data_IF_448527823657
#
_entry.id   IF_448527823657
#
_cell.length_a   1.000
_cell.length_b   1.000
_cell.length_c   1.000
_cell.angle_alpha   90.00
_cell.angle_beta   90.00
_cell.angle_gamma   90.00
#
_symmetry.space_group_name_H-M   'P 1'
#
loop_
_entity.id
_entity.type
_entity.pdbx_description
1 polymer ?
#
# COMPACT_ATOMS: atom_id res chain seq x y z
N UNK A 1 -41.52 -5.91 11.12
CA UNK A 1 -41.54 -6.15 9.53
C UNK A 1 -40.71 -4.69 9.28
N UNK A 2 -40.79 -3.75 9.59
CA UNK A 2 -39.52 -2.09 9.32
C UNK A 2 -37.97 -2.72 10.22
N UNK A 3 -38.29 -3.07 10.93
CA UNK A 3 -36.87 -3.56 11.59
C UNK A 3 -35.80 -4.46 11.49
N UNK A 4 -36.63 -5.49 10.50
CA UNK A 4 -36.38 -6.51 9.73
C UNK A 4 -35.57 -6.04 8.81
N UNK A 5 -36.30 -5.23 8.05
CA UNK A 5 -35.61 -4.73 6.40
C UNK A 5 -34.59 -3.25 6.76
N UNK A 6 -34.47 -2.79 8.01
CA UNK A 6 -33.49 -2.17 8.59
C UNK A 6 -32.29 -2.55 8.60
N UNK A 7 -32.56 -3.94 9.20
CA UNK A 7 -31.08 -4.93 9.26
C UNK A 7 -30.55 -5.36 8.13
N UNK A 8 -31.15 -5.91 7.20
CA UNK A 8 -31.03 -6.33 5.97
C UNK A 8 -30.34 -4.95 5.27
N UNK A 9 -31.04 -3.94 4.62
CA UNK A 9 -30.19 -2.85 4.41
C UNK A 9 -29.04 -2.43 5.17
N UNK A 10 -29.16 -2.55 6.65
CA UNK A 10 -27.23 -2.16 6.76
C UNK A 10 -26.34 -3.69 6.90
N UNK A 11 -26.57 -4.45 6.71
CA UNK A 11 -25.93 -5.86 6.39
C UNK A 11 -25.39 -5.50 4.81
N UNK A 12 -26.46 -5.16 3.69
CA UNK A 12 -25.81 -4.94 2.37
C UNK A 12 -25.12 -3.59 2.19
N UNK A 13 -25.43 -2.60 3.04
CA UNK A 13 -24.14 -1.51 3.04
C UNK A 13 -23.19 -1.28 3.43
N UNK A 14 -22.57 -2.42 4.89
CA UNK A 14 -21.44 -2.88 4.99
C UNK A 14 -20.64 -3.56 4.12
N UNK A 15 -22.04 -4.86 3.64
CA UNK A 15 -20.94 -5.40 2.49
C UNK A 15 -20.64 -4.83 1.86
N UNK A 16 -21.46 -3.55 0.75
CA UNK A 16 -21.00 -2.91 0.17
C UNK A 16 -19.40 -1.89 0.30
N UNK A 17 -19.53 -1.39 1.59
CA UNK A 17 -18.51 -0.72 2.30
C UNK A 17 -17.06 -1.65 1.97
N UNK A 18 -17.47 -2.94 2.25
CA UNK A 18 -16.33 -3.76 2.79
C UNK A 18 -15.55 -3.82 1.21
N UNK A 19 -16.62 -4.53 0.73
CA UNK A 19 -15.93 -4.13 -1.06
C UNK A 19 -15.15 -3.35 -1.38
N UNK A 20 -15.68 -2.11 -1.21
CA UNK A 20 -15.19 -0.56 -1.70
C UNK A 20 -13.50 -0.79 -0.98
N UNK A 21 -13.54 -0.98 0.55
CA UNK A 21 -12.21 -1.28 1.27
C UNK A 21 -11.14 -2.38 0.88
N UNK A 22 -11.81 -3.19 0.67
CA UNK A 22 -10.84 -4.11 -0.16
C UNK A 22 -10.03 -3.78 -1.59
N UNK A 23 -10.83 -3.28 -2.33
CA UNK A 23 -10.40 -2.48 -3.62
C UNK A 23 -9.35 -1.41 -2.84
N UNK A 24 -9.79 -0.73 -2.16
CA UNK A 24 -9.19 0.64 -1.98
C UNK A 24 -7.51 0.12 -1.11
N UNK A 25 -7.48 -0.86 -0.45
CA UNK A 25 -6.41 -1.25 0.05
C UNK A 25 -5.50 -2.30 -0.76
N UNK A 26 -6.40 -3.16 -1.81
CA UNK A 26 -5.44 -3.62 -2.99
C UNK A 26 -4.16 -2.12 -3.67
N UNK A 27 -4.91 -1.40 -4.01
CA UNK A 27 -4.77 -0.36 -4.58
C UNK A 27 -3.56 0.44 -3.77
N UNK A 28 -3.29 1.07 -2.43
CA UNK A 28 -2.53 1.52 -1.90
C UNK A 28 -1.14 0.33 -1.22
N UNK A 29 -1.54 -0.88 -1.52
CA UNK A 29 -0.24 -2.06 -1.16
C UNK A 29 0.39 -1.96 -2.47
N UNK A 30 0.07 -1.45 -3.73
CA UNK A 30 0.54 -1.79 -5.19
C UNK A 30 1.39 -0.51 -4.74
N UNK A 31 0.90 1.01 -4.77
CA UNK A 31 1.64 1.96 -4.12
C UNK A 31 2.65 2.14 -2.87
N UNK A 32 2.55 1.21 -2.27
CA UNK A 32 3.60 1.30 -1.27
C UNK A 32 5.21 0.24 -1.82
N UNK A 33 4.71 -0.72 -2.26
CA UNK A 33 5.50 -2.00 -2.89
C UNK A 33 6.67 -0.54 -4.16
N UNK A 34 6.04 -0.10 -4.52
CA UNK A 34 6.29 1.06 -5.50
C UNK A 34 6.99 1.61 -5.24
N UNK A 35 6.99 2.60 -4.20
CA UNK A 35 7.60 3.65 -2.88
C UNK A 35 8.90 2.90 -2.55
N UNK A 36 8.88 1.55 -1.67
CA UNK A 36 10.07 1.08 -1.30
C UNK A 36 11.45 1.03 -2.43
N UNK A 37 11.06 0.50 -3.53
CA UNK A 37 12.40 0.58 -4.50
C UNK A 37 12.38 1.94 -4.79
N UNK A 38 11.72 3.07 -5.10
CA UNK A 38 12.30 3.82 -5.31
C UNK A 38 12.93 4.74 -3.77
N UNK A 39 12.98 4.40 -2.53
CA UNK A 39 13.85 4.76 -1.81
C UNK A 39 15.30 3.79 -1.45
N UNK A 40 15.24 2.49 -2.46
CA UNK A 40 16.26 2.02 -2.36
C UNK A 40 17.02 2.11 -3.52
N UNK A 41 16.61 2.67 -4.51
CA UNK A 41 17.83 3.20 -6.04
C UNK A 41 18.12 4.81 -5.51
N UNK A 42 16.99 5.60 -4.43
CA UNK A 42 17.74 6.88 -4.51
C UNK A 42 19.33 6.56 -3.29
N UNK A 43 18.90 5.78 -2.94
CA UNK A 43 20.03 4.84 -1.82
C UNK A 43 21.62 4.39 -3.00
N UNK A 44 21.02 3.66 -4.18
CA UNK A 44 22.42 3.29 -5.07
C UNK A 44 22.61 4.21 -5.60
N UNK A 45 21.91 5.38 -6.06
CA UNK A 45 22.20 6.65 -6.63
C UNK A 45 23.66 7.17 -5.58
N UNK A 46 23.19 7.63 -4.33
CA UNK A 46 24.06 7.85 -3.68
C UNK A 46 25.36 7.23 -2.96
N UNK A 47 25.24 5.81 -3.03
CA UNK A 47 26.17 4.91 -2.81
C UNK A 47 27.22 4.47 -4.09
N UNK A 48 26.73 4.73 -5.26
CA UNK A 48 27.12 4.60 -6.88
C UNK A 48 28.23 5.56 -7.16
N UNK A 49 27.30 6.97 -6.68
CA UNK A 49 28.64 7.82 -6.78
C UNK A 49 29.43 8.05 -6.12
N UNK A 50 29.51 7.82 -4.60
CA UNK A 50 30.33 7.73 -3.76
C UNK A 50 31.58 7.14 -4.39
N UNK A 51 31.40 5.80 -4.79
CA UNK A 51 31.97 4.94 -5.41
C UNK A 51 32.85 5.09 -6.53
N UNK A 52 32.12 6.08 -7.66
CA UNK A 52 32.60 6.33 -8.65
C UNK A 52 34.29 7.12 -8.53
N UNK A 53 33.37 8.33 -7.46
CA UNK A 53 34.63 9.28 -7.21
C UNK A 53 35.76 9.05 -6.36
N UNK A 54 35.46 7.96 -5.35
CA UNK A 54 36.58 7.22 -5.08
C UNK A 54 37.47 6.18 -5.86
N UNK A 55 36.50 5.65 -6.95
CA UNK A 55 37.63 5.36 -7.63
C UNK A 55 38.40 6.02 -9.03
N UNK A 56 38.06 7.38 -9.48
CA UNK A 56 38.29 8.28 -10.16
C UNK A 56 39.75 8.49 -9.64
N UNK A 57 39.67 9.64 -7.43
CA UNK A 57 40.57 9.41 -7.06
C UNK A 57 41.73 8.31 -7.09
N UNK A 58 41.16 7.29 -7.04
CA UNK A 58 42.08 5.99 -6.78
C UNK A 58 43.05 5.84 -8.09
N UNK A 59 42.93 6.56 -9.18
CA UNK A 59 43.43 6.74 -10.88
C UNK A 59 42.97 4.93 -11.30
N UNK A 60 41.55 4.10 -10.55
CA UNK A 60 40.96 3.33 -11.59
C UNK A 60 39.40 3.62 -11.92
N UNK A 61 39.41 4.53 -12.63
CA UNK A 61 37.94 4.56 -12.90
C UNK A 61 37.00 3.81 -13.55
N UNK A 62 35.72 3.93 -13.23
CA UNK A 62 34.80 2.51 -13.54
C UNK A 62 33.51 3.45 -14.66
N UNK A 63 34.04 4.04 -16.10
CA UNK A 63 32.78 4.41 -16.49
C UNK A 63 31.07 3.78 -16.56
N UNK A 64 31.25 2.75 -16.49
CA UNK A 64 29.80 1.88 -16.90
C UNK A 64 28.85 2.47 -15.94
N UNK A 65 29.67 2.83 -14.50
CA UNK A 65 29.15 3.04 -12.82
C UNK A 65 28.40 4.58 -13.53
N UNK A 66 28.87 5.38 -14.30
CA UNK A 66 28.23 6.84 -14.29
C UNK A 66 26.99 6.28 -15.29
N UNK A 67 26.80 4.74 -16.31
CA UNK A 67 25.66 4.81 -17.43
C UNK A 67 24.81 4.32 -16.27
N UNK A 68 25.05 4.12 -15.20
CA UNK A 68 24.21 3.38 -14.60
C UNK A 68 23.29 4.45 -13.29
N UNK A 69 23.80 5.12 -12.75
CA UNK A 69 23.45 6.12 -11.56
C UNK A 69 22.96 7.38 -12.61
N UNK A 70 23.13 7.68 -13.94
CA UNK A 70 22.56 8.61 -14.57
C UNK A 70 21.04 8.04 -15.52
N UNK A 71 20.93 6.09 -15.74
CA UNK A 71 19.99 5.67 -15.90
C UNK A 71 18.96 5.50 -14.51
N UNK A 72 19.04 5.19 -13.16
CA UNK A 72 18.39 5.04 -11.95
C UNK A 72 18.13 7.05 -11.20
N UNK A 73 18.72 8.00 -11.86
CA UNK A 73 18.08 9.24 -11.57
C UNK A 73 17.52 9.47 -12.61
N UNK A 74 17.07 9.08 -13.83
CA UNK A 74 16.41 9.26 -14.83
C UNK A 74 15.21 8.56 -14.51
N UNK A 75 15.02 7.17 -14.53
CA UNK A 75 14.07 6.52 -13.85
C UNK A 75 13.06 6.81 -12.26
N UNK A 76 14.20 7.91 -10.87
CA UNK A 76 13.69 7.92 -10.54
C UNK A 76 12.70 9.19 -10.56
N UNK A 77 13.13 10.16 -11.57
CA UNK A 77 12.30 11.68 -12.10
C UNK A 77 11.05 11.07 -12.92
N UNK A 78 10.85 9.73 -13.53
CA UNK A 78 10.19 9.75 -14.92
C UNK A 78 8.98 8.51 -14.62
N UNK A 79 9.57 7.34 -14.10
CA UNK A 79 9.27 6.02 -13.90
C UNK A 79 10.13 5.34 -14.78
N UNK A 80 10.76 3.95 -14.35
CA UNK A 80 11.29 3.02 -15.07
C UNK A 80 10.40 1.79 -15.10
N UNK A 81 10.16 1.17 -16.73
CA UNK A 81 9.65 -0.37 -16.57
C UNK A 81 10.88 -1.12 -16.31
N UNK A 82 11.95 -1.29 -16.73
CA UNK A 82 13.43 -1.89 -16.94
C UNK A 82 13.65 -1.83 -15.78
N UNK A 83 13.43 -0.88 -14.52
CA UNK A 83 14.00 -0.67 -13.19
C UNK A 83 12.73 -0.96 -12.13
N UNK A 84 11.70 -1.14 -12.74
CA UNK A 84 10.17 -1.22 -12.07
C UNK A 84 10.10 0.04 -11.15
N UNK A 85 10.70 0.87 -11.72
CA UNK A 85 10.03 2.10 -10.43
C UNK A 85 9.60 2.59 -10.86
N UNK A 86 8.32 3.33 -9.81
CA UNK A 86 6.86 4.16 -10.42
C UNK A 86 7.52 6.00 -10.09
N UNK A 87 7.35 6.68 -10.75
CA UNK A 87 7.23 8.22 -10.41
C UNK A 87 6.69 8.49 -9.30
N UNK A 88 7.29 9.10 -8.08
CA UNK A 88 6.80 9.47 -6.72
C UNK A 88 5.87 10.84 -7.76
N UNK A 89 4.72 10.83 -6.95
CA UNK A 89 3.50 12.16 -7.52
C UNK A 89 3.83 12.77 -6.20
N UNK A 90 5.25 13.56 -5.64
CA UNK A 90 5.65 14.38 -4.79
C UNK A 90 6.32 15.40 -5.25
N UNK A 91 6.12 16.60 -5.33
CA UNK A 91 6.49 18.16 -5.57
C UNK A 91 7.97 18.33 -5.27
N UNK A 92 8.10 18.11 -4.06
CA UNK A 92 9.59 18.24 -3.05
C UNK A 92 10.31 17.27 -3.68
N UNK A 93 9.99 15.82 -3.54
CA UNK A 93 10.81 14.90 -3.88
C UNK A 93 11.58 15.32 -5.23
N UNK A 94 10.28 15.44 -6.56
CA UNK A 94 10.58 15.72 -7.76
C UNK A 94 11.63 17.02 -8.40
N UNK A 95 11.49 18.13 -7.38
CA UNK A 95 12.14 19.23 -7.39
C UNK A 95 13.52 18.65 -6.60
N UNK A 96 13.67 17.94 -5.88
CA UNK A 96 15.13 17.39 -5.57
C UNK A 96 15.44 16.47 -6.59
N UNK A 97 15.02 15.79 -7.36
CA UNK A 97 15.76 14.81 -8.03
C UNK A 97 16.06 15.31 -9.53
N UNK A 98 15.16 16.68 -9.45
CA UNK A 98 15.24 17.74 -10.67
C UNK A 98 16.84 17.82 -10.61
N UNK A 99 17.53 18.75 -9.12
CA UNK A 99 18.52 19.40 -8.65
C UNK A 99 19.66 18.06 -8.86
N UNK A 100 19.30 17.26 -8.59
CA UNK A 100 20.40 15.76 -8.06
C UNK A 100 21.08 15.83 -9.99
N UNK A 101 20.03 15.57 -11.12
CA UNK A 101 20.26 15.44 -12.06
C UNK A 101 20.98 16.50 -12.65
N UNK A 102 20.73 18.00 -12.63
CA UNK A 102 21.85 18.60 -12.86
C UNK A 102 23.48 18.83 -11.92
N UNK A 103 22.99 18.13 -10.95
CA UNK A 103 24.46 17.90 -9.88
C UNK A 103 24.93 17.11 -10.35
N UNK A 104 24.34 16.12 -10.75
CA UNK A 104 24.86 14.56 -11.17
C UNK A 104 25.73 15.20 -12.64
N UNK A 105 25.39 15.99 -13.43
CA UNK A 105 26.06 16.73 -15.24
C UNK A 105 27.41 16.93 -14.44
N UNK A 106 26.96 18.08 -13.52
CA UNK A 106 28.12 19.20 -13.22
C UNK A 106 29.49 18.04 -12.39
N UNK A 107 29.06 16.92 -11.78
CA UNK A 107 30.14 15.89 -10.96
C UNK A 107 30.53 15.55 -12.40
N UNK A 108 29.61 15.13 -13.51
CA UNK A 108 30.39 14.32 -14.33
C UNK A 108 31.48 15.33 -15.09
N UNK A 109 31.43 16.24 -15.20
CA UNK A 109 32.33 17.38 -15.90
C UNK A 109 33.43 17.44 -14.79
N UNK A 110 33.40 17.52 -13.34
CA UNK A 110 34.53 17.70 -12.73
C UNK A 110 35.44 16.32 -13.16
N UNK A 111 34.87 14.98 -13.10
CA UNK A 111 35.59 13.74 -13.16
C UNK A 111 36.32 13.81 -14.02
N UNK A 112 35.75 14.48 -15.59
CA UNK A 112 36.57 14.46 -16.46
C UNK A 112 38.03 15.59 -16.19
N UNK A 113 37.80 16.91 -15.11
CA UNK A 113 38.88 17.65 -14.97
C UNK A 113 39.91 16.64 -14.03
N UNK A 114 39.02 15.82 -13.14
CA UNK A 114 40.21 15.28 -12.60
C UNK A 114 40.98 14.12 -12.93
N UNK A 115 40.75 13.75 -14.17
CA UNK A 115 41.81 12.62 -15.11
C UNK A 115 42.78 13.47 -15.74
N UNK A 116 42.36 15.03 -15.71
CA UNK A 116 43.72 15.87 -16.33
C UNK A 116 44.10 16.73 -15.53
N UNK A 117 43.80 17.08 -14.75
CA UNK A 117 44.50 18.12 -13.28
C UNK A 117 45.15 16.82 -12.26
N UNK A 118 44.21 16.07 -11.62
CA UNK A 118 44.65 15.35 -10.68
C UNK A 118 43.32 16.03 -10.13
N UNK A 119 42.89 15.06 -8.35
CA UNK A 119 41.95 15.24 -7.42
C UNK A 119 42.34 16.53 -6.79
N UNK A 120 43.60 17.20 -6.27
CA UNK A 120 43.39 18.33 -5.59
C UNK A 120 43.79 19.49 -6.22
N UNK A 121 43.61 19.64 -7.65
CA UNK A 121 43.43 20.87 -8.35
C UNK A 121 41.92 21.15 -8.69
N UNK A 122 41.21 19.66 -8.44
CA UNK A 122 39.74 20.32 -8.53
C UNK A 122 38.63 20.66 -7.44
N UNK A 123 37.11 20.55 -7.51
CA UNK A 123 36.12 20.70 -6.67
C UNK A 123 35.33 19.59 -6.44
N UNK A 124 36.05 18.42 -6.64
CA UNK A 124 35.51 16.84 -6.94
C UNK A 124 35.22 16.45 -5.61
N UNK A 125 36.13 16.94 -4.21
CA UNK A 125 35.41 16.84 -2.93
C UNK A 125 34.36 17.58 -2.53
N UNK A 126 34.39 18.43 -2.88
CA UNK A 126 33.17 19.53 -2.61
C UNK A 126 31.80 19.26 -3.25
N UNK A 127 31.88 18.76 -4.03
CA UNK A 127 30.96 18.63 -5.29
C UNK A 127 30.08 17.04 -4.98
N UNK A 128 30.86 16.05 -4.83
CA UNK A 128 30.38 14.91 -4.39
C UNK A 128 30.16 14.94 -3.05
N UNK A 129 30.23 15.92 -2.37
CA UNK A 129 29.60 16.00 -0.84
C UNK A 129 28.94 16.59 -0.54
N UNK A 130 28.41 17.47 -1.67
CA UNK A 130 27.33 18.59 -1.75
C UNK A 130 26.05 17.03 -2.13
N UNK A 131 26.75 16.51 -3.30
CA UNK A 131 25.52 15.86 -4.35
C UNK A 131 25.51 14.44 -3.30
N UNK A 132 26.10 14.05 -2.22
CA UNK A 132 25.82 13.44 -1.16
C UNK A 132 24.52 14.01 -0.64
N UNK A 133 25.09 15.04 0.03
CA UNK A 133 23.75 15.67 0.70
C UNK A 133 22.28 15.63 0.14
N UNK A 134 22.58 16.06 -1.41
CA UNK A 134 21.08 16.25 -1.87
C UNK A 134 20.68 14.94 -2.43
N UNK A 135 21.65 13.34 -2.33
CA UNK A 135 20.81 12.22 -2.47
C UNK A 135 20.05 12.11 -0.72
N UNK A 136 20.68 12.36 0.00
CA UNK A 136 19.95 12.06 1.89
C UNK A 136 19.18 12.75 1.84
N UNK A 137 18.65 14.11 1.56
CA UNK A 137 17.41 14.45 1.50
C UNK A 137 16.33 14.27 0.57
N UNK A 138 16.76 13.58 -0.84
CA UNK A 138 15.76 12.93 -1.31
C UNK A 138 15.57 11.76 -1.65
N UNK A 139 16.47 10.93 -0.65
CA UNK A 139 16.25 9.78 0.14
C UNK A 139 14.71 9.88 1.03
N UNK A 140 15.34 10.88 1.89
CA UNK A 140 14.48 11.10 3.33
C UNK A 140 12.96 11.59 3.01
N UNK A 141 12.92 12.76 1.58
CA UNK A 141 11.91 12.81 0.97
C UNK A 141 10.88 11.85 0.54
N UNK A 142 11.86 10.88 -0.05
CA UNK A 142 11.16 9.11 -0.58
C UNK A 142 10.56 8.43 0.49
N UNK A 143 11.33 8.05 1.55
CA UNK A 143 11.20 8.00 3.00
C UNK A 143 9.79 8.26 3.63
N UNK A 144 10.17 9.42 3.63
CA UNK A 144 8.49 10.37 4.45
C UNK A 144 7.51 10.10 3.43
N UNK A 145 7.43 9.97 2.33
CA UNK A 145 6.18 9.73 1.13
C UNK A 145 5.71 8.17 1.60
N UNK A 146 6.52 7.41 1.31
CA UNK A 146 6.44 6.24 1.75
C UNK A 146 5.69 5.74 3.15
N UNK A 147 5.91 6.29 4.19
CA UNK A 147 5.65 6.40 5.79
C UNK A 147 3.95 7.09 5.55
N UNK A 148 3.94 8.01 5.06
CA UNK A 148 2.35 8.65 5.04
C UNK A 148 1.59 7.33 4.35
N UNK A 149 1.85 7.24 2.62
CA UNK A 149 1.38 5.89 2.52
C UNK A 149 0.98 5.03 3.73
N UNK A 150 1.84 4.26 4.26
CA UNK A 150 2.13 2.95 5.49
C UNK A 150 0.82 3.30 6.43
N UNK A 151 1.29 4.67 6.77
CA UNK A 151 0.08 4.63 7.96
C UNK A 151 -1.32 5.05 7.19
N UNK A 152 -1.43 5.71 6.20
CA UNK A 152 -3.06 5.23 5.46
C UNK A 152 -2.92 4.18 5.43
N UNK A 153 -2.87 2.89 5.23
CA UNK A 153 -2.87 1.63 4.75
C UNK A 153 -2.92 1.14 6.41
N UNK A 154 -2.47 1.18 7.25
CA UNK A 154 -2.72 1.00 8.68
C UNK A 154 -4.47 1.39 9.38
N UNK A 155 -4.21 2.71 8.87
CA UNK A 155 -5.71 3.69 9.15
C UNK A 155 -6.78 2.21 8.33
N UNK A 156 -6.56 2.18 6.79
CA UNK A 156 -7.54 1.39 6.34
C UNK A 156 -7.56 0.21 6.88
N UNK A 157 -6.89 -0.42 7.27
CA UNK A 157 -6.98 -1.90 7.89
C UNK A 157 -7.68 -1.48 9.32
N UNK A 158 -7.90 -0.44 10.06
CA UNK A 158 -8.28 -0.84 10.88
C UNK A 158 -9.95 -0.45 10.97
N UNK A 159 -10.46 -0.13 9.90
CA UNK A 159 -11.89 0.29 9.29
C UNK A 159 -12.43 -0.68 8.95
N UNK A 160 -11.28 -1.49 7.83
CA UNK A 160 -11.87 -2.78 7.46
C UNK A 160 -11.87 -3.75 8.78
N UNK A 161 -11.29 -3.76 9.68
CA UNK A 161 -11.50 -5.02 11.13
C UNK A 161 -13.11 -4.19 11.57
N UNK A 162 -13.04 -3.37 11.25
CA UNK A 162 -14.19 -2.86 12.19
C UNK A 162 -15.11 -3.09 11.47
N UNK A 163 -15.67 -2.75 10.50
CA UNK A 163 -16.56 -3.28 9.10
C UNK A 163 -16.51 -4.78 9.52
N UNK A 164 -15.58 -5.35 9.32
CA UNK A 164 -15.74 -7.08 9.55
C UNK A 164 -16.82 -7.71 10.63
N UNK A 165 -16.36 -6.93 11.92
CA UNK A 165 -16.40 -6.96 13.25
C UNK A 165 -18.32 -6.73 13.34
N UNK A 166 -18.98 -5.33 12.86
CA UNK A 166 -19.60 -5.21 12.19
C UNK A 166 -20.79 -6.44 12.03
N UNK A 167 -20.47 -6.70 10.45
CA UNK A 167 -20.56 -7.80 9.68
C UNK A 167 -21.15 -8.87 10.60
N UNK A 168 -20.09 -9.25 11.31
CA UNK A 168 -20.38 -10.65 12.23
C UNK A 168 -21.31 -10.49 12.96
N UNK A 169 -21.41 -9.34 13.94
CA UNK A 169 -21.91 -9.34 15.13
C UNK A 169 -23.63 -9.13 14.41
N UNK A 170 -23.62 -8.25 13.37
CA UNK A 170 -25.33 -8.87 12.13
C UNK A 170 -25.71 -9.44 11.82
N UNK A 171 -24.98 -10.59 11.36
CA UNK A 171 -25.00 -12.12 11.13
C UNK A 171 -25.39 -12.65 12.41
N UNK A 172 -24.87 -12.86 13.17
CA UNK A 172 -24.68 -13.59 14.31
C UNK A 172 -25.96 -13.28 15.26
N UNK A 173 -26.78 -11.84 14.67
CA UNK A 173 -27.83 -11.47 15.55
C UNK A 173 -29.25 -12.24 14.29
N UNK A 174 -28.86 -12.40 13.15
CA UNK A 174 -29.93 -13.08 12.28
C UNK A 174 -30.08 -14.34 12.09
N UNK A 175 -28.97 -14.76 12.82
CA UNK A 175 -28.47 -16.47 12.54
C UNK A 175 -29.61 -16.77 14.44
N UNK A 176 -29.05 -16.17 15.16
CA UNK A 176 -30.06 -16.40 16.74
C UNK A 176 -31.19 -15.87 16.21
N UNK A 177 -31.91 -14.61 15.61
CA UNK A 177 -33.36 -14.89 15.36
C UNK A 177 -33.83 -15.98 14.71
N UNK A 178 -33.18 -15.94 13.73
CA UNK A 178 -33.91 -17.54 12.81
C UNK A 178 -33.65 -18.59 13.64
N UNK A 179 -33.06 -19.17 14.43
CA UNK A 179 -33.05 -20.07 15.31
C UNK A 179 -33.87 -19.77 15.82
N UNK A 180 -34.38 -18.89 16.88
CA UNK A 180 -35.67 -18.65 18.05
C UNK A 180 -36.92 -18.70 17.10
N UNK A 181 -36.78 -18.68 15.95
CA UNK A 181 -38.03 -18.51 14.94
C UNK A 181 -38.17 -19.90 14.70
N UNK A 182 -37.40 -20.80 14.34
CA UNK A 182 -37.60 -21.52 14.11
C UNK A 182 -37.91 -22.61 15.33
N UNK A 183 -37.71 -22.27 16.43
CA UNK A 183 -37.73 -23.49 17.67
C UNK A 183 -39.14 -23.18 17.95
N UNK A 184 -39.82 -21.66 17.99
CA UNK A 184 -41.06 -21.46 18.33
C UNK A 184 -41.92 -22.07 16.99
N UNK A 185 -41.44 -22.00 15.65
CA UNK A 185 -42.57 -22.31 15.09
C UNK A 185 -42.81 -24.05 14.92
N UNK A 186 -41.68 -24.78 15.55
CA UNK A 186 -41.95 -26.26 15.48
C UNK A 186 -42.91 -26.09 16.73
N UNK A 187 -42.47 -25.50 18.07
CA UNK A 187 -43.68 -25.70 19.05
C UNK A 187 -45.03 -25.36 18.74
N UNK A 188 -44.78 -24.43 17.77
CA UNK A 188 -46.55 -24.14 17.39
C UNK A 188 -46.73 -25.14 16.85
N UNK A 189 -46.61 -26.06 15.71
CA UNK A 189 -46.72 -26.59 15.03
C UNK A 189 -47.27 -27.98 15.85
N UNK A 190 -46.41 -28.45 16.89
CA UNK A 190 -46.59 -29.52 17.93
C UNK A 190 -47.87 -29.15 18.64
N UNK A 191 -48.27 -27.70 19.10
CA UNK A 191 -49.73 -27.25 19.94
C UNK A 191 -50.48 -27.21 18.64
N UNK A 192 -50.81 -27.11 16.98
CA UNK A 192 -51.38 -27.07 16.46
C UNK A 192 -52.37 -28.55 15.90
N UNK A 193 -51.48 -29.20 15.48
CA UNK A 193 -51.41 -30.66 15.25
C UNK A 193 -51.30 -31.48 15.98
N UNK A 194 -50.86 -31.54 17.47
CA UNK A 194 -51.33 -32.53 18.37
C UNK A 194 -51.80 -32.41 19.33
N UNK A 195 -52.09 -33.50 20.05
CA UNK A 195 -53.39 -33.40 21.23
C UNK A 195 -52.39 -33.45 22.91
N UNK A 196 -52.20 -32.63 23.11
CA UNK A 196 -51.46 -31.95 24.37
C UNK A 196 -51.90 -33.34 25.33
N UNK A 197 -52.82 -33.99 25.72
CA UNK A 197 -52.75 -35.12 26.37
C UNK A 197 -51.99 -36.24 26.24
N UNK A 198 -52.71 -37.20 24.73
CA UNK A 198 -52.15 -38.31 23.93
C UNK A 198 -50.61 -37.90 23.11
N UNK A 199 -50.49 -36.95 22.36
CA UNK A 199 -49.23 -36.70 21.48
C UNK A 199 -48.95 -37.26 20.16
N UNK A 200 -50.90 -37.38 20.02
CA UNK A 200 -51.39 -38.43 19.10
C UNK A 200 -51.88 -37.04 18.10
N UNK A 201 -51.71 -37.40 16.48
CA UNK A 201 -52.61 -36.45 15.85
C UNK A 201 -53.54 -36.01 15.62
N UNK A 202 -54.36 -34.43 16.11
CA UNK A 202 -55.61 -33.58 16.51
C UNK A 202 -56.40 -33.98 14.79
N UNK A 203 -57.71 -33.45 15.27
CA UNK A 203 -58.39 -33.33 14.58
C UNK A 203 -58.28 -32.73 13.18
N UNK A 204 -57.28 -31.31 13.00
CA UNK A 204 -56.86 -30.15 12.00
C UNK A 204 -55.87 -30.98 11.27
N UNK A 205 -54.97 -31.76 11.97
CA UNK A 205 -53.77 -32.73 10.80
C UNK A 205 -54.50 -33.88 10.29
N UNK A 206 -55.65 -34.70 10.48
CA UNK A 206 -56.65 -35.45 10.36
C UNK A 206 -57.46 -34.82 9.23
N UNK A 207 -57.59 -33.57 9.29
CA UNK A 207 -58.60 -33.08 8.02
C UNK A 207 -57.57 -32.32 7.00
N UNK A 208 -56.16 -32.56 7.24
CA UNK A 208 -55.34 -31.63 5.98
C UNK A 208 -54.75 -32.76 5.45
N UNK A 209 -54.90 -34.14 5.73
CA UNK A 209 -53.85 -35.59 5.52
C UNK A 209 -55.19 -36.21 3.78
N UNK A 210 -56.91 -35.74 3.92
CA UNK A 210 -57.77 -36.23 3.76
C UNK A 210 -58.16 -35.17 2.27
#
# INVERSE_FOLDING_TARGET
VKFQQIIQLFTVLLTAILISLFFGVLVLVGKIQGTARVVNYAGLVRGKTQRIVKLEISGTPEDDLLGDVASYIEGLRFGSSELDLVRLDDADFQAKMTALSSEFDDLRNELILVRQRGYTETAIIAKSEHFFQTCDEATNLAEVYSQKRATALDFLEKVVLADIVGLLLLFGYQIFKALRYAAMNRILQCKVYLDEATGLPNKNKCEEIL
#
